data_IF_789218883389
#
_entry.id   IF_789218883389
#
_cell.length_a   1.000
_cell.length_b   1.000
_cell.length_c   1.000
_cell.angle_alpha   90.00
_cell.angle_beta   90.00
_cell.angle_gamma   90.00
#
_symmetry.space_group_name_H-M   'P 1'
#
loop_
_entity.id
_entity.type
_entity.pdbx_description
1 polymer ?
#
# COMPACT_ATOMS: atom_id res chain seq x y z
N UNK A 1 9.81 -4.10 -12.16
CA UNK A 1 9.77 -3.50 -10.45
C UNK A 1 8.26 -3.82 -9.95
N UNK A 2 8.33 -4.23 -8.92
CA UNK A 2 7.74 -5.06 -8.19
C UNK A 2 6.31 -3.55 -7.58
N UNK A 3 4.91 -3.58 -8.06
CA UNK A 3 4.33 -2.55 -7.22
C UNK A 3 4.10 -2.51 -5.78
N UNK A 4 4.28 -3.56 -5.10
CA UNK A 4 4.10 -3.89 -4.08
C UNK A 4 5.82 -3.07 -3.16
N UNK A 5 6.81 -3.07 -3.73
CA UNK A 5 7.95 -2.74 -3.20
C UNK A 5 8.35 -1.09 -4.13
N UNK A 6 7.42 -0.66 -5.24
CA UNK A 6 7.42 0.58 -5.56
C UNK A 6 6.60 1.43 -4.25
N UNK A 7 5.45 0.90 -3.47
CA UNK A 7 4.67 1.52 -2.52
C UNK A 7 5.41 1.57 -1.30
N UNK A 8 5.98 0.35 -0.72
CA UNK A 8 7.20 0.66 0.24
C UNK A 8 7.70 1.32 0.49
N UNK A 9 8.43 1.39 -0.77
CA UNK A 9 9.64 2.63 -1.25
C UNK A 9 8.68 3.98 -0.87
N UNK A 10 7.95 4.18 -1.87
CA UNK A 10 7.24 5.68 -1.76
C UNK A 10 6.68 6.12 -0.26
N UNK A 11 6.09 4.94 0.28
CA UNK A 11 5.94 5.30 1.80
C UNK A 11 7.00 5.63 2.88
N UNK A 12 8.35 4.73 2.41
CA UNK A 12 9.48 5.46 3.67
C UNK A 12 10.52 6.69 2.76
N UNK A 13 9.90 6.99 1.87
CA UNK A 13 10.26 8.54 1.07
C UNK A 13 9.84 9.60 1.90
N UNK A 14 8.40 9.30 1.69
CA UNK A 14 7.38 10.30 2.66
C UNK A 14 7.17 10.27 4.43
N UNK A 15 8.48 9.54 4.92
CA UNK A 15 8.17 8.93 6.08
C UNK A 15 7.26 8.70 6.76
N UNK A 16 5.95 8.03 6.11
CA UNK A 16 5.01 7.40 6.44
C UNK A 16 4.52 6.30 7.09
N UNK A 17 3.74 6.13 7.98
CA UNK A 17 3.35 4.72 8.65
C UNK A 17 2.29 4.29 7.47
N UNK A 18 2.63 2.93 7.86
CA UNK A 18 1.37 2.08 6.83
C UNK A 18 -0.01 2.75 7.12
N UNK A 19 -0.67 3.50 8.54
CA UNK A 19 -2.05 3.73 8.30
C UNK A 19 -2.05 5.04 7.82
N UNK A 20 -0.71 5.58 8.26
CA UNK A 20 -0.91 7.24 7.34
C UNK A 20 -1.43 7.10 5.67
N UNK A 21 -0.61 6.04 5.15
CA UNK A 21 -1.21 5.85 4.10
C UNK A 21 -2.23 5.78 3.29
N UNK A 22 -3.14 5.18 4.15
CA UNK A 22 -3.90 4.38 4.04
C UNK A 22 -5.60 5.33 4.91
N UNK A 23 -5.38 6.23 5.46
CA UNK A 23 -6.04 7.34 6.22
C UNK A 23 -7.28 7.48 5.36
N UNK A 24 -7.33 7.86 4.46
CA UNK A 24 -8.59 8.05 3.34
C UNK A 24 -8.94 6.72 2.80
N UNK A 25 -8.44 5.57 2.31
CA UNK A 25 -8.97 4.32 2.39
C UNK A 25 -9.52 3.78 2.98
N UNK A 26 -10.53 3.11 1.94
CA UNK A 26 -11.61 1.37 2.56
C UNK A 26 -10.37 0.27 2.98
N UNK A 27 -9.11 0.62 2.66
CA UNK A 27 -7.96 -0.83 2.87
C UNK A 27 -7.97 -0.61 4.40
N UNK A 28 -7.81 -1.82 5.05
CA UNK A 28 -7.50 -2.09 6.72
C UNK A 28 -5.52 -1.57 6.57
N UNK A 29 -4.61 -1.49 7.36
CA UNK A 29 -3.87 -1.39 7.22
C UNK A 29 -3.02 -3.00 7.27
N UNK A 30 -3.94 -4.33 7.64
CA UNK A 30 -3.66 -5.64 7.24
C UNK A 30 -3.43 -5.80 6.28
N UNK A 31 -4.24 -5.14 5.32
CA UNK A 31 -4.55 -5.09 3.73
C UNK A 31 -3.23 -4.81 2.95
N UNK A 32 -2.98 -3.38 3.49
CA UNK A 32 -2.18 -2.73 3.07
C UNK A 32 -0.58 -2.61 3.76
N UNK A 33 -0.38 -3.71 4.48
CA UNK A 33 0.76 -4.47 4.88
C UNK A 33 1.16 -5.81 3.57
N UNK A 34 -0.52 -6.51 3.36
CA UNK A 34 -0.25 -7.29 2.38
C UNK A 34 0.37 -6.81 1.15
N UNK A 35 0.04 -6.11 0.55
CA UNK A 35 0.05 -5.48 -0.74
C UNK A 35 1.49 -5.17 -0.92
N UNK A 36 2.19 -4.17 0.61
CA UNK A 36 3.58 -4.13 0.68
C UNK A 36 4.17 -5.26 0.46
N UNK A 37 4.12 -6.63 0.77
CA UNK A 37 4.62 -7.87 0.86
C UNK A 37 4.67 -8.84 -0.50
N UNK A 38 3.63 -8.05 -1.18
CA UNK A 38 3.08 -8.77 -2.38
C UNK A 38 2.32 -9.96 -2.09
N UNK A 39 2.08 -10.10 -0.74
CA UNK A 39 1.32 -11.22 -0.57
C UNK A 39 -0.33 -10.91 -0.92
N UNK A 40 -0.99 -10.05 -1.15
CA UNK A 40 -1.94 -9.90 -2.37
C UNK A 40 -2.24 -9.25 -3.96
N UNK A 41 -2.58 -10.18 -4.50
CA UNK A 41 -2.84 -9.61 -5.81
C UNK A 41 -3.23 -8.19 -5.59
N UNK A 42 -2.58 -7.23 -6.00
CA UNK A 42 -3.18 -6.01 -5.91
C UNK A 42 -4.05 -5.48 -6.90
N UNK A 43 -5.25 -5.71 -7.56
CA UNK A 43 -6.06 -5.31 -8.14
C UNK A 43 -6.03 -3.52 -8.30
N UNK A 44 -6.35 -3.43 -9.99
CA UNK A 44 -6.11 -1.43 -10.02
C UNK A 44 -7.20 -1.50 -9.61
N UNK A 45 -8.09 -1.96 -9.00
CA UNK A 45 -9.38 -1.42 -8.70
C UNK A 45 -9.42 -0.79 -6.95
N UNK A 46 -8.14 -1.37 -6.97
CA UNK A 46 -7.63 -0.89 -5.14
C UNK A 46 -7.09 -0.06 -5.07
N UNK A 47 -6.19 0.62 -5.90
CA UNK A 47 -5.81 1.56 -6.35
C UNK A 47 -6.49 3.06 -6.67
N UNK A 48 -7.47 2.90 -7.44
CA UNK A 48 -8.15 3.68 -7.90
C UNK A 48 -9.52 4.09 -7.33
N UNK A 49 -9.13 5.26 -6.54
CA UNK A 49 -10.63 6.05 -6.08
C UNK A 49 -12.19 6.24 -7.23
#
# INVERSE_FOLDING_TARGET
MKISEALRKERKSLGLTQGQMIKESKISVTHYSKMENGQNRIFIDDLIL
#
